data_IF_571374924269
#
_entry.id   IF_571374924269
#
_cell.length_a   1.000
_cell.length_b   1.000
_cell.length_c   1.000
_cell.angle_alpha   90.00
_cell.angle_beta   90.00
_cell.angle_gamma   90.00
#
_symmetry.space_group_name_H-M   'P 1'
#
loop_
_entity.id
_entity.type
_entity.pdbx_description
1 polymer ?
#
# COMPACT_ATOMS: atom_id res chain seq x y z
N UNK A 1 14.66 34.23 -6.09
CA UNK A 1 15.48 33.16 -5.34
C UNK A 1 16.10 33.65 -4.87
N UNK A 2 16.73 35.21 -4.74
CA UNK A 2 16.83 35.90 -3.98
C UNK A 2 15.92 36.70 -2.35
N UNK A 3 14.96 36.94 -2.97
CA UNK A 3 13.73 37.48 -1.60
C UNK A 3 13.26 36.27 -1.14
N UNK A 4 13.05 34.56 -1.38
CA UNK A 4 12.93 33.84 -0.41
C UNK A 4 14.20 33.31 0.56
N UNK A 5 15.19 34.05 -0.02
CA UNK A 5 16.52 33.49 1.20
C UNK A 5 16.62 34.98 2.03
N UNK A 6 16.26 35.95 1.67
CA UNK A 6 16.18 37.60 2.32
C UNK A 6 14.99 37.05 3.29
N UNK A 7 13.98 36.26 2.98
CA UNK A 7 12.84 36.35 3.88
C UNK A 7 13.36 34.99 4.78
N UNK A 8 13.77 34.09 4.56
CA UNK A 8 13.89 32.93 5.21
C UNK A 8 14.56 33.28 6.72
N UNK A 9 16.58 34.32 5.95
CA UNK A 9 16.91 34.97 7.18
C UNK A 9 16.29 35.53 8.15
N UNK A 10 14.80 36.71 7.54
CA UNK A 10 14.45 37.52 8.44
C UNK A 10 13.41 36.89 8.98
N UNK A 11 13.39 36.19 8.92
CA UNK A 11 12.68 34.89 9.87
C UNK A 11 13.04 34.08 10.31
N UNK A 12 14.45 34.60 11.38
CA UNK A 12 15.14 33.15 11.60
C UNK A 12 14.73 31.65 11.25
N UNK A 13 13.82 31.41 10.11
CA UNK A 13 13.55 29.66 9.47
C UNK A 13 14.94 29.06 9.36
N UNK A 14 15.52 29.78 8.74
CA UNK A 14 17.01 28.93 8.25
C UNK A 14 17.64 28.04 9.64
N UNK A 15 17.63 28.46 11.09
CA UNK A 15 17.76 28.07 12.30
C UNK A 15 17.21 26.55 12.24
N UNK A 16 16.08 26.51 12.09
CA UNK A 16 15.22 25.58 12.24
C UNK A 16 15.33 24.39 10.84
N UNK A 17 16.85 24.49 10.27
CA UNK A 17 16.88 23.64 9.44
C UNK A 17 17.24 22.33 9.82
N UNK A 18 17.92 21.95 11.14
CA UNK A 18 18.14 20.43 11.23
C UNK A 18 16.86 19.64 11.61
N UNK A 19 16.12 21.03 11.97
CA UNK A 19 14.99 20.32 12.58
C UNK A 19 13.75 20.09 11.83
N UNK A 20 13.45 20.82 10.79
CA UNK A 20 12.84 20.35 9.31
C UNK A 20 13.93 18.99 8.45
N UNK A 21 14.97 19.12 8.58
CA UNK A 21 15.83 17.79 8.10
C UNK A 21 15.44 16.86 8.79
N UNK A 22 15.58 16.23 10.48
CA UNK A 22 14.62 15.20 10.85
C UNK A 22 13.25 14.71 10.95
N UNK A 23 12.51 15.66 10.88
CA UNK A 23 11.00 15.95 10.43
C UNK A 23 11.35 14.81 8.88
N UNK A 24 12.00 15.78 7.97
CA UNK A 24 11.82 15.04 6.87
C UNK A 24 12.32 13.64 6.81
N UNK A 25 12.83 13.27 7.33
CA UNK A 25 13.77 12.01 7.70
C UNK A 25 13.06 10.67 8.36
N UNK A 26 11.92 11.54 9.58
CA UNK A 26 11.17 10.33 9.94
C UNK A 26 10.24 10.53 9.34
N UNK A 27 9.25 11.37 8.44
CA UNK A 27 8.51 11.19 7.51
C UNK A 27 8.49 9.59 6.57
N UNK A 28 10.26 10.25 6.00
CA UNK A 28 10.45 9.09 4.80
C UNK A 28 10.69 7.79 5.40
N UNK A 29 10.88 7.85 6.68
CA UNK A 29 11.25 6.15 7.53
C UNK A 29 9.78 6.00 8.00
N UNK A 30 9.16 6.32 8.29
CA UNK A 30 7.53 5.94 8.24
C UNK A 30 6.66 5.69 7.03
N UNK A 31 6.84 6.49 6.40
CA UNK A 31 6.53 5.96 4.95
C UNK A 31 7.41 4.39 4.45
N UNK A 32 8.52 4.64 4.46
CA UNK A 32 9.26 3.54 4.21
C UNK A 32 8.29 2.18 5.29
N UNK A 33 8.66 2.26 6.45
CA UNK A 33 7.94 1.46 7.47
C UNK A 33 6.67 0.77 7.21
N UNK A 34 6.16 1.42 6.87
CA UNK A 34 4.60 1.37 6.27
C UNK A 34 4.26 0.44 5.35
N UNK A 35 5.30 0.61 3.89
CA UNK A 35 5.25 0.12 2.75
C UNK A 35 5.90 -1.47 3.05
N UNK A 36 6.38 -1.74 3.72
CA UNK A 36 7.07 -3.06 4.25
C UNK A 36 6.06 -3.48 5.48
N UNK A 37 5.44 -3.53 5.52
CA UNK A 37 4.05 -4.02 6.68
C UNK A 37 3.41 -4.90 6.47
N UNK A 38 3.08 -5.99 6.35
CA UNK A 38 2.21 -7.06 6.49
C UNK A 38 1.10 -6.52 6.92
N UNK A 39 -0.20 -6.59 6.36
CA UNK A 39 -1.50 -6.15 6.91
C UNK A 39 -2.57 -7.79 7.29
N UNK A 40 -2.73 -7.63 8.39
CA UNK A 40 -3.82 -8.95 8.80
C UNK A 40 -5.13 -8.75 8.73
N UNK A 41 -5.92 -9.43 8.42
CA UNK A 41 -7.65 -9.28 8.62
C UNK A 41 -7.62 -11.08 9.06
N UNK A 42 -8.49 -10.91 10.40
CA UNK A 42 -9.28 -12.40 11.22
C UNK A 42 -10.20 -12.67 10.17
N UNK A 43 -10.39 -13.74 9.98
CA UNK A 43 -11.98 -13.63 9.57
C UNK A 43 -11.90 -15.23 10.33
N UNK A 44 -11.73 -16.42 10.96
CA UNK A 44 -12.04 -17.35 12.13
C UNK A 44 -12.24 -18.58 10.66
N UNK A 45 -12.37 -18.59 9.34
CA UNK A 45 -12.22 -19.66 8.78
C UNK A 45 -10.86 -20.57 8.10
N UNK A 46 -11.30 -21.83 7.41
CA UNK A 46 -10.20 -22.17 6.85
C UNK A 46 -9.90 -21.79 5.79
N UNK A 47 -8.29 -22.15 5.52
CA UNK A 47 -7.19 -21.69 4.57
C UNK A 47 -8.15 -21.88 3.14
N UNK A 48 -9.14 -22.99 2.80
CA UNK A 48 -9.61 -23.04 1.62
C UNK A 48 -10.99 -21.81 1.30
N UNK A 49 -11.66 -21.68 2.74
CA UNK A 49 -12.06 -20.76 2.85
C UNK A 49 -11.88 -19.11 2.50
N UNK A 50 -10.66 -19.29 2.77
CA UNK A 50 -10.10 -17.69 2.77
C UNK A 50 -9.70 -17.74 1.75
N UNK A 51 -9.23 -18.48 1.22
CA UNK A 51 -8.86 -18.40 -0.41
C UNK A 51 -9.56 -18.08 -1.50
N UNK A 52 -11.08 -18.65 -1.19
CA UNK A 52 -12.14 -18.23 -2.17
C UNK A 52 -12.82 -16.94 -1.88
N UNK A 53 -12.81 -16.50 -1.13
CA UNK A 53 -13.14 -14.73 -0.25
C UNK A 53 -12.15 -14.24 -0.48
N UNK A 54 -10.45 -14.59 -0.75
CA UNK A 54 -10.16 -13.52 -1.40
C UNK A 54 -10.45 -13.48 -3.12
N UNK A 55 -10.20 -14.85 -3.47
CA UNK A 55 -10.70 -14.79 -5.15
C UNK A 55 -11.69 -14.29 -5.59
N UNK A 56 -12.71 -14.13 -4.59
CA UNK A 56 -14.00 -13.70 -5.07
C UNK A 56 -14.26 -12.04 -4.91
N UNK A 57 -13.43 -11.72 -3.85
CA UNK A 57 -12.88 -10.15 -3.65
C UNK A 57 -12.03 -10.03 -4.78
N UNK A 58 -11.15 -10.44 -5.42
CA UNK A 58 -10.27 -9.76 -6.55
C UNK A 58 -11.39 -9.50 -7.67
N UNK A 59 -11.82 -11.03 -7.71
CA UNK A 59 -12.90 -10.69 -9.32
C UNK A 59 -14.17 -9.77 -9.21
N UNK A 60 -14.39 -9.42 -7.89
CA UNK A 60 -15.17 -8.57 -7.66
C UNK A 60 -14.80 -6.69 -8.02
N UNK A 61 -13.41 -6.60 -7.86
CA UNK A 61 -12.56 -5.90 -8.00
C UNK A 61 -12.29 -5.57 -9.87
N UNK A 62 -12.09 -6.66 -10.39
CA UNK A 62 -11.56 -6.81 -11.70
C UNK A 62 -10.56 -6.73 -11.86
N UNK A 63 -9.49 -7.35 -11.27
CA UNK A 63 -8.35 -7.60 -10.86
C UNK A 63 -7.98 -9.07 -11.02
N UNK A 64 -6.89 -9.13 -11.86
CA UNK A 64 -6.74 -10.90 -12.52
C UNK A 64 -5.37 -10.98 -11.67
N UNK A 65 -5.57 -12.07 -11.32
CA UNK A 65 -4.68 -13.09 -10.39
C UNK A 65 -3.43 -13.76 -11.85
N UNK A 66 -2.30 -13.44 -11.03
CA UNK A 66 -0.97 -14.77 -11.59
C UNK A 66 -0.63 -15.74 -10.78
N UNK A 67 -0.70 -16.50 -11.28
CA UNK A 67 0.03 -17.69 -10.22
C UNK A 67 -0.94 -18.46 -9.54
N UNK A 68 -0.96 -19.74 -8.58
CA UNK A 68 -1.65 -20.66 -8.37
C UNK A 68 -1.11 -21.39 -6.72
N UNK A 69 -0.46 -21.07 -6.21
CA UNK A 69 0.27 -21.97 -5.68
C UNK A 69 0.50 -21.82 -4.01
N UNK A 70 0.60 -20.43 -3.33
CA UNK A 70 0.87 -19.81 -2.06
C UNK A 70 0.22 -18.69 -1.82
N UNK A 71 0.95 -18.01 -2.76
CA UNK A 71 0.86 -16.57 -2.82
C UNK A 71 0.03 -15.71 -3.65
N UNK A 72 -0.69 -15.13 -3.79
CA UNK A 72 -1.77 -14.52 -5.00
C UNK A 72 -0.91 -12.97 -5.44
N UNK A 73 -0.33 -12.80 -6.92
CA UNK A 73 0.13 -12.07 -7.11
C UNK A 73 -0.81 -11.70 -8.57
N UNK A 74 -1.17 -10.10 -8.36
CA UNK A 74 -1.71 -9.55 -9.12
C UNK A 74 -1.15 -9.40 -10.13
N UNK A 75 -1.69 -10.28 -11.41
CA UNK A 75 -1.48 -9.40 -12.71
C UNK A 75 -1.60 -7.66 -13.27
N UNK A 76 -1.10 -7.32 -14.11
CA UNK A 76 -1.01 -6.07 -14.48
C UNK A 76 -2.62 -5.76 -14.96
N UNK A 77 -3.14 -5.10 -14.39
CA UNK A 77 -4.15 -3.99 -14.43
C UNK A 77 -3.87 -2.62 -15.39
N UNK A 78 -4.40 -2.31 -16.33
CA UNK A 78 -3.43 -1.57 -17.21
C UNK A 78 -3.01 0.13 -16.92
N UNK A 79 -3.39 0.19 -15.73
CA UNK A 79 -2.60 1.77 -15.58
C UNK A 79 -2.71 1.94 -14.29
N UNK A 80 -2.90 1.42 -13.04
CA UNK A 80 -2.71 1.83 -11.46
C UNK A 80 -1.84 0.77 -10.67
N UNK A 81 -2.70 -0.11 -11.21
CA UNK A 81 -1.92 -1.95 -10.54
C UNK A 81 -0.50 -1.91 -11.07
N UNK A 82 0.14 -1.24 -11.99
CA UNK A 82 0.95 -1.36 -13.06
C UNK A 82 2.79 -1.00 -12.06
N UNK A 83 1.93 0.11 -10.83
CA UNK A 83 3.00 0.70 -9.82
C UNK A 83 2.43 -0.15 -8.54
N UNK A 84 2.47 -1.22 -8.46
CA UNK A 84 2.00 -1.64 -7.07
C UNK A 84 2.26 -2.76 -6.99
N UNK A 85 3.19 -3.33 -5.96
CA UNK A 85 3.42 -5.27 -5.87
C UNK A 85 2.72 -5.35 -4.88
N UNK A 86 1.49 -6.31 -4.65
CA UNK A 86 0.22 -6.68 -4.51
C UNK A 86 0.39 -8.41 -4.20
N UNK A 87 0.91 -8.44 -2.92
CA UNK A 87 0.99 -10.25 -2.04
C UNK A 87 -0.06 -10.26 -1.40
N UNK A 88 -1.00 -11.56 -1.49
CA UNK A 88 -1.89 -11.97 -0.57
C UNK A 88 -1.56 -12.71 -0.18
N UNK A 89 -1.60 -13.64 1.01
CA UNK A 89 -1.05 -14.85 1.51
C UNK A 89 -2.69 -15.13 2.51
N UNK A 90 -2.62 -16.16 1.95
CA UNK A 90 -4.40 -16.60 2.76
C UNK A 90 -3.61 -17.93 3.71
N UNK A 91 -4.21 -17.61 4.95
CA UNK A 91 -4.01 -18.89 5.72
C UNK A 91 -4.79 -19.31 6.47
N UNK A 92 -5.18 -20.53 7.13
CA UNK A 92 -6.04 -20.53 8.11
C UNK A 92 -6.44 -19.44 9.30
N UNK A 93 -7.89 -18.99 9.30
CA UNK A 93 -8.03 -18.17 10.75
C UNK A 93 -7.54 -17.06 10.20
N UNK A 94 -6.67 -16.33 9.34
CA UNK A 94 -6.27 -15.36 8.85
C UNK A 94 -6.18 -14.39 7.69
N UNK A 95 -6.49 -13.80 6.94
CA UNK A 95 -5.49 -13.41 5.31
C UNK A 95 -4.61 -12.46 5.65
N UNK A 96 -3.41 -12.59 5.28
CA UNK A 96 -2.17 -11.92 5.18
C UNK A 96 -2.23 -11.32 3.94
N UNK A 97 -1.98 -9.73 4.09
CA UNK A 97 -1.48 -8.75 2.57
C UNK A 97 -0.91 -8.09 2.27
N UNK A 98 0.04 -7.68 1.48
CA UNK A 98 0.82 -6.48 1.55
C UNK A 98 0.58 -5.54 0.18
N UNK A 99 0.60 -4.54 0.42
CA UNK A 99 0.49 -3.67 -0.73
C UNK A 99 1.44 -2.50 -0.84
N UNK A 100 2.78 -2.47 -1.93
CA UNK A 100 3.53 -1.65 -1.72
C UNK A 100 4.03 -1.40 -3.52
N UNK A 101 5.03 -0.12 -3.17
CA UNK A 101 5.67 0.24 -4.80
C UNK A 101 6.34 -0.05 -5.12
N UNK A 102 6.16 -0.50 -6.55
CA UNK A 102 7.40 -1.47 -7.35
C UNK A 102 8.11 -0.57 -7.32
N UNK A 103 9.37 -1.21 -6.72
CA UNK A 103 10.78 -1.06 -6.67
C UNK A 103 11.59 -0.67 -7.98
N UNK A 104 10.75 -1.19 -8.96
CA UNK A 104 11.68 -0.73 -10.45
C UNK A 104 11.09 0.53 -11.23
N UNK A 105 10.52 1.02 -11.33
CA UNK A 105 9.91 1.88 -11.97
C UNK A 105 10.55 3.34 -10.82
N UNK A 106 11.16 4.63 -11.59
CA UNK A 106 11.24 5.79 -11.70
C UNK A 106 10.07 6.95 -11.07
N UNK A 107 8.74 5.91 -10.49
CA UNK A 107 7.69 5.89 -9.95
C UNK A 107 7.61 7.03 -9.03
N UNK A 108 8.69 6.72 -8.14
CA UNK A 108 8.56 7.03 -6.51
C UNK A 108 7.95 8.67 -6.74
N UNK A 109 8.69 9.45 -7.65
CA UNK A 109 8.60 11.10 -7.30
C UNK A 109 7.34 11.46 -8.03
N UNK A 110 6.25 11.03 -8.80
CA UNK A 110 4.95 11.03 -9.30
C UNK A 110 3.84 10.59 -8.16
N UNK A 111 4.32 9.88 -6.97
CA UNK A 111 3.68 9.13 -5.95
C UNK A 111 2.97 9.17 -5.05
N UNK A 112 2.79 10.58 -4.56
CA UNK A 112 2.32 11.00 -3.28
C UNK A 112 0.60 10.81 -3.61
N UNK A 113 0.01 10.60 -4.69
CA UNK A 113 -1.39 10.49 -4.81
C UNK A 113 -1.34 8.53 -3.82
N UNK A 114 -2.19 8.84 -3.24
CA UNK A 114 -2.57 7.70 -2.03
C UNK A 114 -2.94 6.37 -2.76
N UNK A 115 -2.52 6.34 -4.07
CA UNK A 115 -3.15 5.21 -4.72
C UNK A 115 -3.04 3.54 -3.89
N UNK A 116 -1.89 3.64 -3.52
CA UNK A 116 -1.50 2.63 -3.33
C UNK A 116 -2.62 1.90 -1.70
N UNK A 117 -2.78 3.51 -0.52
CA UNK A 117 -3.41 3.33 0.16
C UNK A 117 -5.10 3.52 -0.35
N UNK A 118 -5.69 3.99 -1.38
CA UNK A 118 -6.77 3.72 -2.02
C UNK A 118 -6.88 2.06 -2.65
N UNK A 119 -6.22 1.69 -3.53
CA UNK A 119 -6.18 0.44 -3.59
C UNK A 119 -6.06 -0.95 -2.51
N UNK A 120 -5.34 -0.54 -1.35
CA UNK A 120 -5.20 -1.21 0.03
C UNK A 120 -6.83 -0.96 0.58
N UNK A 121 -7.45 0.41 0.86
CA UNK A 121 -8.96 0.56 1.09
C UNK A 121 -10.02 -0.27 -0.01
N UNK A 122 -9.61 -0.01 -1.02
CA UNK A 122 -10.92 -0.87 -1.75
C UNK A 122 -10.61 -2.47 -1.76
N UNK A 123 -9.23 -3.21 -1.75
CA UNK A 123 -9.29 -4.30 -1.32
C UNK A 123 -10.30 -5.05 -0.02
N UNK A 124 -9.51 -4.23 0.83
CA UNK A 124 -10.06 -4.29 2.45
C UNK A 124 -12.02 -4.26 2.34
N UNK A 125 -12.03 -3.50 1.67
CA UNK A 125 -14.10 -3.72 1.54
C UNK A 125 -14.52 -4.38 0.99
N UNK A 126 -13.75 -5.18 -0.34
CA UNK A 126 -14.31 -6.20 -0.97
C UNK A 126 -13.74 -7.43 -0.14
N UNK A 127 -12.89 -7.51 0.97
CA UNK A 127 -12.87 -8.84 1.56
C UNK A 127 -13.72 -8.42 2.92
N UNK A 128 -13.94 -7.31 3.40
CA UNK A 128 -14.76 -7.38 4.80
C UNK A 128 -16.36 -7.90 4.11
N UNK A 129 -16.88 -7.64 2.63
CA UNK A 129 -18.19 -7.79 2.52
C UNK A 129 -18.24 -9.17 1.78
N UNK A 130 -17.07 -10.07 1.51
CA UNK A 130 -17.29 -11.48 1.50
C UNK A 130 -17.38 -12.25 2.92
N UNK A 131 -16.61 -11.75 3.79
CA UNK A 131 -16.06 -12.45 5.07
C UNK A 131 -17.89 -12.21 5.90
N UNK A 132 -18.40 -11.09 5.41
CA UNK A 132 -19.88 -11.00 6.32
C UNK A 132 -20.83 -11.85 5.69
N UNK A 133 -20.66 -12.38 4.59
CA UNK A 133 -21.58 -13.20 3.68
C UNK A 133 -21.27 -14.65 4.17
N UNK A 134 -20.53 -14.69 4.76
CA UNK A 134 -20.41 -16.25 5.58
C UNK A 134 -19.82 -16.83 6.55
#
# INVERSE_FOLDING_TARGET
MEQVIYFLLKTEMIEFWPLWLVATILIIAFLLWQDNTWRKVVTGKSKAVNFDIVKTALQNLGWEEKGFTSKIELTYNKYILKFLEINIEPHSQIILYHFRYATSNSARLLFIFGICSFCEWRFKRALEKEILKR
#
